data_IF_742466113637
#
_entry.id   IF_742466113637
#
_cell.length_a   1.000
_cell.length_b   1.000
_cell.length_c   1.000
_cell.angle_alpha   90.00
_cell.angle_beta   90.00
_cell.angle_gamma   90.00
#
_symmetry.space_group_name_H-M   'P 1'
#
loop_
_entity.id
_entity.type
_entity.pdbx_description
1 polymer ?
#
# COMPACT_ATOMS: atom_id res chain seq x y z
N UNK A 1 1.61 -10.63 -3.69
CA UNK A 1 2.02 -12.23 -3.11
C UNK A 1 0.59 -13.23 -3.13
N UNK A 2 0.76 -14.19 -3.15
CA UNK A 2 -0.15 -15.33 -2.92
C UNK A 2 0.28 -16.61 -2.17
N UNK A 3 -0.75 -17.11 -1.56
CA UNK A 3 -0.77 -18.57 -1.05
C UNK A 3 -1.26 -19.45 -1.33
N UNK A 4 -0.80 -20.79 -1.74
CA UNK A 4 -1.29 -21.97 -1.78
C UNK A 4 -1.62 -23.16 -1.27
N UNK A 5 -2.81 -23.77 -1.21
CA UNK A 5 -3.07 -24.61 -0.50
C UNK A 5 -2.15 -26.23 -1.00
N UNK A 6 -2.32 -27.00 -0.08
CA UNK A 6 -1.70 -28.36 -0.47
C UNK A 6 -2.65 -28.80 0.20
N UNK A 7 -2.51 -30.45 -0.34
CA UNK A 7 -3.53 -31.99 -0.04
C UNK A 7 -2.21 -32.66 1.05
N UNK A 8 -1.00 -32.10 1.10
CA UNK A 8 -0.05 -33.31 1.99
C UNK A 8 -0.07 -32.43 3.52
N UNK A 9 -0.52 -31.07 3.80
CA UNK A 9 -0.80 -31.20 5.06
C UNK A 9 -1.14 -29.90 5.31
N UNK A 10 -1.61 -29.32 6.66
CA UNK A 10 -1.91 -27.90 6.93
C UNK A 10 -0.77 -27.01 7.13
N UNK A 11 -1.19 -25.85 6.84
CA UNK A 11 -0.08 -24.25 6.68
C UNK A 11 -0.54 -23.75 7.83
N UNK A 12 0.26 -23.26 8.91
CA UNK A 12 -0.34 -22.40 9.63
C UNK A 12 0.87 -20.91 9.34
N UNK A 13 0.13 -19.42 9.65
CA UNK A 13 1.37 -18.52 9.56
C UNK A 13 0.39 -17.28 10.52
N UNK A 14 1.37 -16.81 11.37
CA UNK A 14 0.77 -15.37 12.28
C UNK A 14 1.55 -14.46 11.49
N UNK A 15 0.79 -13.28 10.91
CA UNK A 15 0.94 -12.43 10.05
C UNK A 15 1.03 -11.19 10.96
N UNK A 16 1.78 -10.18 10.93
CA UNK A 16 1.83 -9.35 12.10
C UNK A 16 2.13 -7.65 10.88
N UNK A 17 1.21 -6.88 10.78
CA UNK A 17 1.15 -5.74 9.56
C UNK A 17 1.43 -4.34 10.60
N UNK A 18 3.02 -3.91 10.53
CA UNK A 18 3.11 -2.62 10.81
C UNK A 18 2.72 -1.32 9.82
N UNK A 19 1.71 -0.54 9.86
CA UNK A 19 1.22 0.20 9.30
C UNK A 19 1.15 1.78 10.13
N UNK A 20 1.13 3.35 9.13
CA UNK A 20 0.95 4.49 10.27
C UNK A 20 -0.25 4.50 10.47
N UNK A 21 -0.14 5.46 11.32
CA UNK A 21 -2.11 6.04 11.77
C UNK A 21 -2.88 6.15 11.07
N UNK A 22 -4.46 6.20 10.65
CA UNK A 22 -4.97 6.80 9.69
C UNK A 22 -4.99 7.82 9.57
N UNK A 23 -4.60 8.47 11.02
CA UNK A 23 -4.72 10.16 10.68
C UNK A 23 -3.32 11.14 9.98
N UNK A 24 -2.16 10.08 9.90
CA UNK A 24 -0.75 10.45 9.57
C UNK A 24 -0.88 10.60 7.67
N UNK A 25 -0.69 11.98 7.52
CA UNK A 25 0.00 12.04 6.40
C UNK A 25 0.74 11.13 5.48
N UNK A 26 0.64 10.73 4.59
CA UNK A 26 1.77 9.67 3.90
C UNK A 26 2.24 10.49 2.28
N UNK A 27 3.59 10.45 1.62
CA UNK A 27 4.03 10.75 0.46
C UNK A 27 5.35 10.17 0.40
N UNK A 28 6.06 10.59 -0.89
CA UNK A 28 7.39 10.55 -0.86
C UNK A 28 8.07 10.95 -0.04
N UNK A 29 9.31 10.80 0.70
CA UNK A 29 10.41 11.40 1.35
C UNK A 29 11.01 12.03 0.20
N UNK A 30 11.22 13.30 0.99
CA UNK A 30 11.69 14.67 0.24
C UNK A 30 13.08 14.57 -0.40
N UNK A 31 14.15 13.22 0.56
CA UNK A 31 15.17 13.16 -0.07
C UNK A 31 15.26 12.32 -1.18
N UNK A 32 13.99 11.76 -1.36
CA UNK A 32 14.39 10.36 -2.30
C UNK A 32 13.79 11.57 -3.83
N UNK A 33 12.67 12.39 -3.40
CA UNK A 33 12.28 13.36 -4.37
C UNK A 33 13.24 14.46 -4.65
N UNK A 34 14.31 14.75 -4.01
CA UNK A 34 15.23 15.36 -4.60
C UNK A 34 16.47 14.79 -5.10
N UNK A 35 16.47 13.46 -4.64
CA UNK A 35 17.50 12.26 -5.89
C UNK A 35 16.89 12.34 -6.73
N UNK A 36 15.72 11.85 -7.40
CA UNK A 36 15.02 11.32 -8.61
C UNK A 36 14.61 12.31 -9.18
N UNK A 37 14.41 13.71 -9.02
CA UNK A 37 13.78 14.59 -9.73
C UNK A 37 12.51 14.97 -9.99
N UNK A 38 11.50 13.61 -9.11
CA UNK A 38 10.76 13.58 -9.66
C UNK A 38 9.48 12.68 -8.25
N UNK A 39 8.15 13.06 -7.94
CA UNK A 39 7.53 12.96 -7.20
C UNK A 39 6.37 11.76 -8.32
N UNK A 40 6.20 11.21 -7.82
CA UNK A 40 5.25 9.99 -8.81
C UNK A 40 4.35 9.77 -7.74
N UNK A 41 3.91 9.89 -6.70
CA UNK A 41 3.09 9.99 -5.95
C UNK A 41 2.89 11.14 -5.05
N UNK A 42 1.52 11.69 -4.69
CA UNK A 42 1.07 12.71 -4.05
C UNK A 42 0.81 12.54 -2.30
N UNK A 43 1.16 13.23 -1.79
CA UNK A 43 0.58 13.46 -0.30
C UNK A 43 -0.59 13.55 -0.28
N UNK A 44 -1.12 12.26 0.92
CA UNK A 44 -2.93 11.99 1.43
C UNK A 44 -2.54 11.20 2.64
N UNK A 45 -3.84 11.77 3.37
CA UNK A 45 -4.22 10.63 4.41
C UNK A 45 -3.78 9.26 4.03
N UNK A 46 -3.54 8.50 4.91
CA UNK A 46 -3.14 6.99 4.94
C UNK A 46 -4.75 6.64 5.06
N UNK A 47 -5.91 6.82 5.84
CA UNK A 47 -6.62 6.27 5.96
C UNK A 47 -7.55 6.42 4.80
N UNK A 48 -7.52 7.44 3.79
CA UNK A 48 -7.90 7.49 2.61
C UNK A 48 -7.47 6.97 1.59
N UNK A 49 -6.38 6.17 1.56
CA UNK A 49 -5.68 5.52 0.49
C UNK A 49 -6.08 3.72 1.02
N UNK A 50 -6.07 3.64 2.74
CA UNK A 50 -6.50 2.54 3.23
C UNK A 50 -7.94 2.22 3.07
N UNK A 51 -8.78 3.38 2.67
CA UNK A 51 -10.28 3.26 2.17
C UNK A 51 -10.46 2.84 0.76
N UNK A 52 -9.57 3.49 -0.40
CA UNK A 52 -9.61 2.75 -1.26
C UNK A 52 -8.83 1.53 -1.61
N UNK A 53 -7.88 1.37 -0.95
CA UNK A 53 -7.42 0.03 -1.30
C UNK A 53 -8.54 -0.99 -0.76
N UNK A 54 -9.20 -0.84 0.04
CA UNK A 54 -10.37 -2.02 0.57
C UNK A 54 -11.42 -1.86 -0.10
N UNK A 55 -11.89 -0.87 -0.84
CA UNK A 55 -13.05 -0.24 -1.52
C UNK A 55 -13.19 -1.36 -3.46
N UNK A 56 -12.07 -2.11 -3.33
CA UNK A 56 -11.46 -3.15 -4.78
C UNK A 56 -10.68 -4.18 -4.56
N UNK A 57 -10.67 -4.85 -3.88
CA UNK A 57 -10.13 -5.70 -3.24
C UNK A 57 -9.14 -6.78 -4.20
N UNK A 58 -9.75 -6.82 -5.18
CA UNK A 58 -9.57 -7.42 -6.51
C UNK A 58 -8.76 -7.40 -7.34
N UNK A 59 -8.71 -6.05 -7.36
CA UNK A 59 -7.84 -4.87 -8.66
C UNK A 59 -5.89 -4.84 -8.53
N UNK A 60 -5.53 -5.34 -7.61
CA UNK A 60 -3.84 -5.64 -7.43
C UNK A 60 -3.99 -4.62 -6.83
N UNK A 61 -2.83 -3.58 -7.82
CA UNK A 61 -1.96 -3.06 -7.42
C UNK A 61 -2.49 -1.31 -7.94
N UNK A 62 -4.40 -1.50 -8.45
CA UNK A 62 -4.52 -0.33 -8.69
C UNK A 62 -4.73 0.90 -8.15
N UNK A 63 -4.66 0.53 -6.46
CA UNK A 63 -4.67 1.35 -5.45
C UNK A 63 -3.73 2.44 -5.34
N UNK A 64 -2.36 2.08 -5.67
CA UNK A 64 -1.58 2.75 -6.12
C UNK A 64 -2.09 3.81 -7.55
N UNK A 65 -2.91 3.53 -8.84
CA UNK A 65 -3.56 4.86 -9.39
C UNK A 65 -3.84 5.90 -8.43
N UNK A 66 -4.66 5.82 -7.43
CA UNK A 66 -5.55 6.52 -6.24
C UNK A 66 -4.55 7.79 -5.58
N UNK A 67 -2.79 7.29 -5.11
CA UNK A 67 -1.81 7.99 -4.89
C UNK A 67 -0.39 8.41 -5.93
N UNK A 68 -1.25 8.26 -7.19
CA UNK A 68 -0.30 8.90 -8.48
C UNK A 68 -0.56 10.67 -8.44
N UNK A 69 0.65 11.11 -8.62
CA UNK A 69 0.87 12.49 -8.33
C UNK A 69 0.44 12.53 -10.14
N UNK A 70 -0.67 13.61 -10.47
CA UNK A 70 -1.03 14.25 -11.51
C UNK A 70 0.15 15.14 -12.33
#
# INVERSE_FOLDING_TARGET
HRVRTTNVGSRVSVPIFTAPNPSEKIGPLAEVVKRDGVARYKELLFQDYMNNFFSQPHDGKKSLDFACAE
#
